data_IF_502058951542
#
_entry.id   IF_502058951542
#
_cell.length_a   1.000
_cell.length_b   1.000
_cell.length_c   1.000
_cell.angle_alpha   90.00
_cell.angle_beta   90.00
_cell.angle_gamma   90.00
#
_symmetry.space_group_name_H-M   'P 1'
#
loop_
_entity.id
_entity.type
_entity.pdbx_description
1 polymer ?
#
# COMPACT_ATOMS: atom_id res chain seq x y z
N UNK A 1 11.05 -2.24 -6.92
CA UNK A 1 10.48 -1.08 -8.23
C UNK A 1 11.77 -0.32 -8.64
N UNK A 2 12.68 -0.35 -8.40
CA UNK A 2 13.68 0.56 -8.64
C UNK A 2 13.23 2.18 -8.93
N UNK A 3 12.74 2.85 -7.83
CA UNK A 3 12.65 3.92 -7.51
C UNK A 3 12.68 4.61 -5.99
N UNK A 4 13.72 5.58 -5.87
CA UNK A 4 13.27 6.27 -4.35
C UNK A 4 12.13 7.02 -3.41
N UNK A 5 12.14 6.72 -2.26
CA UNK A 5 11.54 7.60 -2.01
C UNK A 5 11.74 8.84 -1.28
N UNK A 6 10.95 9.28 -1.88
CA UNK A 6 11.15 10.99 -1.83
C UNK A 6 9.64 11.37 -1.56
N UNK A 7 8.98 12.73 -0.90
CA UNK A 7 8.08 13.34 -1.23
C UNK A 7 7.55 13.78 -2.57
N UNK A 8 6.48 13.37 -3.16
CA UNK A 8 6.65 14.06 -4.84
C UNK A 8 5.04 14.20 -4.42
N UNK A 9 4.16 15.68 -5.37
CA UNK A 9 3.01 15.66 -5.71
C UNK A 9 2.43 14.85 -6.81
N UNK A 10 3.13 14.43 -7.67
CA UNK A 10 2.93 13.47 -9.12
C UNK A 10 4.03 12.54 -9.19
N UNK A 11 3.82 11.72 -9.89
CA UNK A 11 4.47 10.66 -11.02
C UNK A 11 4.50 11.25 -12.08
N UNK A 12 5.72 12.05 -13.02
CA UNK A 12 6.10 12.79 -14.00
C UNK A 12 7.05 11.54 -14.73
N UNK A 13 6.19 11.08 -15.98
CA UNK A 13 7.29 10.42 -16.43
C UNK A 13 8.27 10.56 -17.03
N UNK A 14 8.89 11.45 -17.45
CA UNK A 14 10.07 12.20 -18.25
C UNK A 14 11.03 12.84 -16.99
N UNK A 15 10.66 12.96 -15.81
CA UNK A 15 11.61 13.02 -14.48
C UNK A 15 11.98 11.68 -14.36
N UNK A 16 11.59 10.85 -14.37
CA UNK A 16 11.79 9.07 -13.70
C UNK A 16 12.10 8.31 -15.28
N UNK A 17 12.90 8.88 -15.86
CA UNK A 17 13.34 8.14 -16.79
C UNK A 17 12.50 7.35 -18.07
N UNK A 18 11.45 8.02 -18.33
CA UNK A 18 10.08 7.71 -18.96
C UNK A 18 9.62 5.81 -18.30
N UNK A 19 10.22 6.01 -17.13
CA UNK A 19 9.48 4.93 -16.59
C UNK A 19 8.09 4.95 -16.06
N UNK A 20 6.92 4.30 -16.41
CA UNK A 20 5.78 4.17 -15.97
C UNK A 20 5.45 3.73 -14.60
N UNK A 21 4.20 4.05 -13.80
CA UNK A 21 4.46 3.70 -12.29
C UNK A 21 4.07 1.88 -12.51
N UNK A 22 4.80 1.03 -11.82
CA UNK A 22 4.70 -0.43 -11.54
C UNK A 22 2.83 -0.72 -10.73
N UNK A 23 2.49 0.18 -9.72
CA UNK A 23 1.18 -0.04 -9.33
C UNK A 23 0.82 1.44 -9.47
N UNK A 24 -0.72 1.70 -9.78
CA UNK A 24 -1.72 2.73 -9.28
C UNK A 24 -2.67 2.27 -8.32
N UNK A 25 -3.26 2.98 -7.27
CA UNK A 25 -4.37 2.67 -6.47
C UNK A 25 -4.83 4.21 -6.41
N UNK A 26 -6.26 4.09 -7.20
CA UNK A 26 -7.01 5.12 -7.18
C UNK A 26 -8.04 4.92 -5.83
N UNK A 27 -8.08 6.28 -4.66
CA UNK A 27 -9.04 6.01 -4.23
C UNK A 27 -10.18 7.28 -4.72
N UNK A 28 -11.61 6.67 -4.61
CA UNK A 28 -12.86 6.71 -5.36
C UNK A 28 -13.28 8.04 -4.47
N UNK A 29 -14.10 8.73 -5.29
CA UNK A 29 -14.87 10.03 -4.97
C UNK A 29 -16.33 9.91 -5.83
N UNK A 30 -17.19 10.04 -5.18
CA UNK A 30 -18.49 9.94 -6.17
C UNK A 30 -18.75 11.05 -7.28
N UNK A 31 -17.17 11.97 -7.61
CA UNK A 31 -17.29 12.98 -8.79
C UNK A 31 -16.38 12.17 -9.47
N UNK A 32 -15.46 11.37 -9.38
CA UNK A 32 -14.99 10.30 -10.19
C UNK A 32 -14.63 9.03 -10.18
N UNK A 33 -15.09 8.54 -9.57
CA UNK A 33 -15.57 7.06 -9.70
C UNK A 33 -15.69 6.59 -10.92
N UNK A 34 -16.82 7.29 -11.62
CA UNK A 34 -17.06 6.66 -12.87
C UNK A 34 -15.77 6.42 -14.12
N UNK A 35 -15.05 7.56 -13.92
CA UNK A 35 -13.69 7.80 -14.88
C UNK A 35 -12.24 7.18 -14.35
N UNK A 36 -12.53 6.65 -12.86
CA UNK A 36 -11.64 5.74 -12.57
C UNK A 36 -11.84 4.45 -13.07
N UNK A 37 -12.26 4.10 -13.09
CA UNK A 37 -13.72 2.76 -13.14
C UNK A 37 -13.42 2.32 -14.23
N UNK A 38 -13.75 3.24 -15.81
CA UNK A 38 -13.87 3.17 -16.91
C UNK A 38 -12.70 3.70 -17.57
N UNK A 39 -12.43 5.15 -18.11
CA UNK A 39 -11.29 5.51 -18.66
C UNK A 39 -10.40 5.47 -18.43
N UNK A 40 -9.86 5.85 -17.12
CA UNK A 40 -8.34 5.34 -16.38
C UNK A 40 -8.11 4.26 -16.36
N UNK A 41 -8.94 3.28 -16.31
CA UNK A 41 -8.32 1.80 -16.66
C UNK A 41 -8.17 1.42 -17.66
N UNK A 42 -8.71 2.20 -18.72
CA UNK A 42 -8.60 1.45 -20.53
C UNK A 42 -7.35 2.24 -20.32
N UNK A 43 -7.08 3.01 -20.16
CA UNK A 43 -5.62 4.36 -20.45
C UNK A 43 -4.07 3.60 -19.92
N UNK A 44 -4.53 3.20 -18.57
CA UNK A 44 -3.69 2.58 -17.42
C UNK A 44 -3.02 1.10 -18.20
N UNK A 45 -4.43 0.45 -18.54
CA UNK A 45 -4.41 -0.98 -19.49
C UNK A 45 -3.36 -0.82 -20.94
N UNK A 46 -3.66 0.15 -21.88
CA UNK A 46 -3.25 0.28 -23.17
C UNK A 46 -2.12 0.99 -23.23
N UNK A 47 -1.84 2.03 -22.25
CA UNK A 47 -1.14 3.01 -22.69
C UNK A 47 0.18 3.12 -21.52
N UNK A 48 -0.24 3.01 -20.28
CA UNK A 48 0.89 2.83 -19.11
C UNK A 48 1.42 1.37 -18.82
N UNK A 49 0.73 0.87 -19.17
CA UNK A 49 0.71 -1.23 -18.99
C UNK A 49 1.06 -1.03 -17.57
N UNK A 50 0.60 -0.45 -16.92
CA UNK A 50 0.66 -0.33 -15.36
C UNK A 50 0.57 -2.27 -15.21
N UNK A 51 1.35 -2.71 -13.99
CA UNK A 51 1.42 -4.19 -14.04
C UNK A 51 0.36 -4.56 -12.98
N UNK A 52 0.03 -3.12 -11.71
CA UNK A 52 -0.53 -4.00 -11.03
C UNK A 52 -1.29 -2.58 -11.08
N UNK A 53 -3.32 -2.71 -10.78
CA UNK A 53 -4.19 -1.41 -11.08
C UNK A 53 -5.17 -1.61 -9.86
N UNK A 54 -5.70 -0.53 -9.09
CA UNK A 54 -6.14 -0.98 -7.95
C UNK A 54 -7.43 0.28 -7.73
N UNK A 55 -8.45 0.07 -7.44
CA UNK A 55 -8.77 1.41 -6.83
C UNK A 55 -9.72 1.33 -5.16
N UNK A 56 -10.35 1.96 -4.30
CA UNK A 56 -10.79 1.74 -2.78
C UNK A 56 -11.78 2.87 -3.24
N UNK A 57 -12.91 2.75 -2.82
CA UNK A 57 -14.20 3.59 -2.37
C UNK A 57 -13.99 3.40 -0.83
N UNK A 58 -13.93 4.50 -0.04
CA UNK A 58 -13.69 4.81 1.06
C UNK A 58 -15.28 4.96 2.51
N UNK A 59 -16.35 5.18 1.56
CA UNK A 59 -17.26 5.33 1.90
C UNK A 59 -18.21 4.65 1.87
N UNK A 60 -18.43 4.06 0.58
CA UNK A 60 -19.37 1.74 0.34
C UNK A 60 -18.43 0.93 0.51
N UNK A 61 -16.78 0.76 0.72
CA UNK A 61 -15.73 -0.09 0.82
C UNK A 61 -15.48 -0.77 -0.21
N UNK A 62 -16.34 -0.05 -1.22
CA UNK A 62 -15.96 -1.03 -2.74
C UNK A 62 -13.89 -1.22 -3.06
N UNK A 63 -14.08 -2.63 -3.06
CA UNK A 63 -12.79 -2.64 -3.39
C UNK A 63 -12.11 -3.93 -4.31
N UNK A 64 -11.76 -3.14 -5.59
CA UNK A 64 -11.07 -4.18 -6.81
C UNK A 64 -9.82 -4.19 -6.92
N UNK A 65 -8.96 -4.75 -7.82
CA UNK A 65 -7.33 -4.86 -8.23
C UNK A 65 -7.56 -6.07 -9.07
N UNK A 66 -6.13 -5.29 -10.37
CA UNK A 66 -6.42 -6.07 -11.42
C UNK A 66 -4.90 -6.40 -11.96
N UNK A 67 -4.60 -6.99 -12.10
CA UNK A 67 -3.19 -7.48 -12.87
C UNK A 67 -3.25 -7.38 -14.39
N UNK A 68 -2.39 -7.08 -15.06
CA UNK A 68 -2.32 -7.18 -16.27
C UNK A 68 -1.70 -8.31 -16.90
N UNK A 69 -2.18 -9.16 -17.72
CA UNK A 69 -1.70 -10.27 -18.59
C UNK A 69 -1.90 -10.23 -19.81
N UNK A 70 -0.76 -10.50 -20.33
CA UNK A 70 -1.06 -10.54 -21.97
C UNK A 70 -1.90 -9.07 -22.74
N UNK A 71 -1.28 -7.92 -21.51
CA UNK A 71 -2.03 -7.12 -22.29
C UNK A 71 -3.54 -6.23 -21.59
N UNK A 72 -3.71 -7.30 -21.00
CA UNK A 72 -5.68 -6.62 -20.34
C UNK A 72 -5.70 -7.19 -18.77
N UNK A 73 -6.43 -5.97 -18.31
CA UNK A 73 -6.22 -6.16 -16.98
C UNK A 73 -7.07 -7.65 -16.21
N UNK A 74 -6.68 -8.93 -15.93
CA UNK A 74 -7.67 -9.78 -15.15
C UNK A 74 -7.38 -9.29 -13.52
N UNK A 75 -8.84 -9.67 -12.87
CA UNK A 75 -9.59 -9.49 -11.96
C UNK A 75 -8.58 -10.12 -10.64
N UNK A 76 -8.22 -9.57 -9.69
CA UNK A 76 -7.50 -9.94 -8.96
C UNK A 76 -8.38 -10.61 -7.79
N UNK A 77 -8.45 -12.51 -7.35
CA UNK A 77 -9.25 -12.86 -6.54
C UNK A 77 -8.65 -12.51 -5.32
N UNK A 78 -9.95 -12.28 -4.14
CA UNK A 78 -9.60 -11.98 -2.79
C UNK A 78 -9.45 -13.52 -2.27
N UNK A 79 -8.38 -13.35 -1.45
CA UNK A 79 -7.95 -14.57 -0.36
C UNK A 79 -9.13 -14.89 0.39
N UNK A 80 -9.07 -15.71 1.67
CA UNK A 80 -9.52 -16.19 2.91
C UNK A 80 -9.94 -15.29 3.41
N UNK A 81 -8.96 -14.03 3.82
CA UNK A 81 -9.55 -12.94 4.10
C UNK A 81 -9.67 -11.97 3.62
N UNK A 82 -9.95 -12.05 2.31
CA UNK A 82 -11.22 -10.74 1.79
C UNK A 82 -9.70 -9.88 0.89
N UNK A 83 -8.45 -10.24 1.79
CA UNK A 83 -7.16 -8.98 0.90
C UNK A 83 -6.70 -9.93 -0.79
N UNK A 84 -6.53 -8.47 -1.58
CA UNK A 84 -5.39 -8.76 -2.82
C UNK A 84 -4.75 -8.22 -3.02
N UNK A 85 -3.69 -9.49 -3.75
CA UNK A 85 -2.31 -10.02 -3.99
C UNK A 85 -1.64 -8.59 -4.94
N UNK A 86 -0.98 -7.87 -4.69
CA UNK A 86 0.21 -7.14 -5.52
C UNK A 86 1.34 -7.94 -5.65
N UNK A 87 1.59 -8.25 -7.07
CA UNK A 87 3.28 -9.17 -7.37
C UNK A 87 4.53 -7.84 -7.02
N UNK A 88 3.63 -7.31 -8.02
CA UNK A 88 4.86 -5.54 -8.15
C UNK A 88 5.21 -5.08 -6.45
N UNK A 89 4.23 -5.01 -5.41
CA UNK A 89 4.54 -4.82 -3.85
C UNK A 89 5.13 -6.12 -3.20
N UNK A 90 4.67 -7.03 -3.65
CA UNK A 90 4.90 -8.39 -2.53
C UNK A 90 4.38 -8.10 -1.42
N UNK A 91 3.14 -7.33 -1.67
CA UNK A 91 2.45 -7.26 -0.46
C UNK A 91 0.28 -7.64 -0.80
N UNK A 92 -0.23 -7.70 0.45
CA UNK A 92 -1.43 -7.81 0.47
C UNK A 92 -2.08 -6.53 0.50
N UNK A 93 -2.82 -6.13 0.05
CA UNK A 93 -3.86 -5.49 -0.32
C UNK A 93 -5.36 -5.44 0.57
N UNK A 94 -5.86 -4.70 1.25
CA UNK A 94 -7.45 -5.20 2.06
C UNK A 94 -7.90 -3.98 3.53
N UNK A 95 -8.86 -4.60 3.51
CA UNK A 95 -9.52 -3.31 4.52
C UNK A 95 -9.80 -3.88 6.17
N UNK A 96 -9.00 -2.69 6.46
CA UNK A 96 -9.09 -3.27 8.01
C UNK A 96 -9.62 -1.86 8.71
N UNK A 97 -10.53 -2.18 9.71
CA UNK A 97 -11.09 -1.41 10.27
C UNK A 97 -11.97 -0.01 9.71
N UNK A 98 -12.18 -0.88 8.24
CA UNK A 98 -12.80 0.56 7.54
C UNK A 98 -11.73 1.34 6.55
N UNK A 99 -10.15 0.86 6.74
CA UNK A 99 -8.93 1.77 5.97
C UNK A 99 -8.78 0.63 4.78
N UNK A 100 -7.73 0.90 4.16
CA UNK A 100 -7.23 0.19 3.08
C UNK A 100 -5.66 0.21 3.91
N UNK A 101 -5.34 -1.09 3.84
CA UNK A 101 -4.12 -1.46 4.53
C UNK A 101 -3.65 -1.86 3.73
N UNK A 102 -1.81 -2.39 4.07
CA UNK A 102 -0.97 -3.38 3.59
C UNK A 102 -0.89 -4.54 4.75
N UNK A 103 -1.05 -5.55 3.69
CA UNK A 103 -0.51 -7.30 4.74
C UNK A 103 0.65 -7.71 4.13
N UNK A 104 1.47 -8.18 5.06
CA UNK A 104 2.65 -8.94 4.50
C UNK A 104 2.20 -10.34 3.95
N UNK A 105 3.06 -11.47 3.08
CA UNK A 105 2.53 -12.56 2.82
C UNK A 105 1.96 -13.40 3.78
N UNK A 106 2.66 -13.45 5.17
CA UNK A 106 1.94 -14.52 6.21
C UNK A 106 0.36 -13.97 6.35
N UNK A 107 -0.11 -12.28 6.10
CA UNK A 107 -1.50 -12.07 6.73
C UNK A 107 -0.84 -11.35 7.68
N UNK A 108 0.26 -10.92 7.99
CA UNK A 108 0.39 -9.37 9.02
C UNK A 108 0.24 -7.94 8.93
N UNK A 109 -0.47 -7.37 9.43
CA UNK A 109 -0.75 -5.76 9.34
C UNK A 109 0.62 -5.28 9.45
N UNK A 110 0.90 -4.45 8.35
CA UNK A 110 1.87 -4.02 8.47
C UNK A 110 1.32 -2.49 8.93
N UNK A 111 2.59 -2.08 9.90
CA UNK A 111 2.82 -0.70 10.56
C UNK A 111 2.94 0.35 9.69
N UNK A 112 1.96 1.44 10.17
CA UNK A 112 2.46 2.77 9.49
C UNK A 112 3.23 3.15 10.05
N UNK A 113 4.46 4.45 9.59
CA UNK A 113 5.55 4.86 10.04
C UNK A 113 5.17 5.34 11.84
N UNK A 114 4.10 5.94 12.20
CA UNK A 114 3.35 6.21 13.13
C UNK A 114 3.25 5.43 14.04
N UNK A 115 3.06 4.20 13.65
CA UNK A 115 2.85 2.54 14.90
C UNK A 115 3.67 2.30 15.20
N UNK A 116 4.66 2.12 13.68
CA UNK A 116 6.35 2.01 14.32
C UNK A 116 6.94 2.92 15.06
N UNK A 117 6.84 3.43 15.21
CA UNK A 117 7.61 4.79 16.14
C UNK A 117 6.54 4.63 17.54
N UNK A 118 5.46 4.45 17.79
CA UNK A 118 4.75 4.03 18.77
C UNK A 118 5.35 2.91 19.69
N UNK A 119 5.40 1.68 18.99
CA UNK A 119 5.81 0.63 19.07
C UNK A 119 7.40 0.77 19.91
N UNK A 120 8.39 1.51 19.01
CA UNK A 120 9.59 1.30 19.42
C UNK A 120 9.73 2.25 20.98
N UNK A 121 9.24 3.38 20.90
CA UNK A 121 8.57 4.26 22.20
C UNK A 121 8.31 3.00 22.97
N UNK A 122 7.50 2.57 23.17
CA UNK A 122 6.91 1.10 24.19
C UNK A 122 7.79 0.26 24.57
N UNK A 123 8.65 -0.04 23.33
CA UNK A 123 9.62 -0.92 23.62
C UNK A 123 10.65 -0.12 24.28
N UNK A 124 11.17 0.85 24.32
CA UNK A 124 12.36 1.39 24.90
C UNK A 124 12.12 1.64 26.22
N UNK A 125 11.00 2.29 26.79
CA UNK A 125 10.59 2.85 27.81
C UNK A 125 10.33 1.26 28.85
N UNK A 126 9.69 0.79 28.31
CA UNK A 126 9.46 -1.25 28.80
C UNK A 126 11.09 -1.55 29.11
N UNK A 127 11.88 -1.59 28.22
CA UNK A 127 13.43 -1.55 28.36
C UNK A 127 14.22 -1.29 29.57
N UNK A 128 13.59 0.02 29.25
CA UNK A 128 14.59 0.83 30.26
C UNK A 128 13.84 1.02 31.83
N UNK A 129 12.20 0.47 32.38
CA UNK A 129 12.08 0.09 33.18
C UNK A 129 12.73 -1.26 33.86
N UNK A 130 12.32 -1.90 32.92
CA UNK A 130 13.31 -3.14 33.60
C UNK A 130 15.00 -3.59 33.73
N UNK A 131 15.63 -2.31 33.13
CA UNK A 131 17.08 -2.16 33.26
C UNK A 131 17.51 -1.68 34.54
N UNK A 132 16.10 -0.76 35.43
CA UNK A 132 15.88 0.10 36.40
C UNK A 132 15.71 -1.33 37.42
N UNK A 133 15.02 -1.92 36.97
CA UNK A 133 14.75 -2.84 38.15
C UNK A 133 15.66 -3.77 38.25
N UNK A 134 16.66 -4.14 37.13
CA UNK A 134 18.04 -4.55 37.94
C UNK A 134 18.81 -3.27 38.11
N UNK A 135 18.71 -2.76 38.47
CA UNK A 135 19.77 -1.47 39.09
C UNK A 135 20.77 -1.21 37.91
N UNK A 136 20.48 -1.40 36.67
CA UNK A 136 21.14 -0.67 35.34
C UNK A 136 20.74 0.87 35.27
N UNK A 137 21.59 1.79 34.98
CA UNK A 137 21.42 3.22 34.57
C UNK A 137 21.34 3.06 33.13
N UNK A 138 19.50 2.73 31.77
CA UNK A 138 19.51 3.24 30.98
C UNK A 138 19.95 3.81 29.84
N UNK A 139 20.29 5.45 30.80
CA UNK A 139 21.04 6.17 29.98
C UNK A 139 22.59 6.84 29.96
N UNK A 140 22.93 5.27 30.12
CA UNK A 140 24.44 5.39 30.36
C UNK A 140 25.32 4.13 29.39
N UNK A 141 24.09 3.73 28.77
CA UNK A 141 24.53 2.61 27.48
C UNK A 141 24.47 3.15 26.45
#
# INVERSE_FOLDING_TARGET
LGTERKTRKSWVVWEEDGKYPNFILEILSPTTANTDREYKKELYQNTFRTPDYFWFDPYTLEFAGFHLVDGEYQPLEQNQQGYLWSRQLGLYLGIYQGLLRYFTPAGELVPTPEETAEKETKKSERLAAKLRELNIDPDTI
#
